data_IF_813148198660
#
_entry.id   IF_813148198660
#
_cell.length_a   1.000
_cell.length_b   1.000
_cell.length_c   1.000
_cell.angle_alpha   90.00
_cell.angle_beta   90.00
_cell.angle_gamma   90.00
#
_symmetry.space_group_name_H-M   'P 1'
#
loop_
_entity.id
_entity.type
_entity.pdbx_description
1 polymer ?
#
# COMPACT_ATOMS: atom_id res chain seq x y z
N UNK A 1 -8.86 -22.50 -4.42
CA UNK A 1 -8.81 -21.20 -5.34
C UNK A 1 -7.66 -21.03 -5.82
N UNK A 2 -7.89 -21.88 -7.40
CA UNK A 2 -6.58 -22.52 -8.46
C UNK A 2 -5.69 -21.08 -8.69
N UNK A 3 -4.82 -21.51 -8.78
CA UNK A 3 -3.55 -20.62 -9.54
C UNK A 3 -4.15 -20.11 -11.04
N UNK A 4 -4.37 -20.68 -12.14
CA UNK A 4 -5.12 -20.65 -13.07
C UNK A 4 -6.45 -19.48 -12.80
N UNK A 5 -6.99 -19.10 -11.86
CA UNK A 5 -7.91 -17.69 -11.33
C UNK A 5 -6.90 -16.92 -11.52
N UNK A 6 -6.05 -16.67 -11.08
CA UNK A 6 -5.09 -15.73 -10.42
C UNK A 6 -4.57 -15.05 -11.94
N UNK A 7 -4.07 -16.16 -12.53
CA UNK A 7 -3.57 -15.36 -13.92
C UNK A 7 -4.14 -14.67 -14.95
N UNK A 8 -5.40 -15.13 -14.77
CA UNK A 8 -6.40 -14.84 -15.52
C UNK A 8 -6.92 -13.43 -15.13
N UNK A 9 -7.25 -13.16 -13.58
CA UNK A 9 -7.47 -11.92 -12.97
C UNK A 9 -6.24 -10.94 -13.64
N UNK A 10 -5.18 -11.26 -13.28
CA UNK A 10 -4.11 -10.17 -13.14
C UNK A 10 -3.64 -9.60 -14.89
N UNK A 11 -4.11 -10.74 -15.76
CA UNK A 11 -4.29 -10.53 -17.30
C UNK A 11 -5.36 -9.82 -17.43
N UNK A 12 -5.90 -9.65 -16.76
CA UNK A 12 -7.46 -8.61 -17.10
C UNK A 12 -7.58 -6.97 -16.43
N UNK A 13 -6.66 -7.22 -15.33
CA UNK A 13 -6.23 -5.76 -14.50
C UNK A 13 -4.72 -4.89 -15.37
N UNK A 14 -3.86 -6.04 -16.07
CA UNK A 14 -3.03 -5.52 -17.18
C UNK A 14 -4.13 -4.77 -18.42
N UNK A 15 -4.33 -5.69 -18.84
CA UNK A 15 -5.63 -4.88 -20.07
C UNK A 15 -6.53 -3.74 -19.75
N UNK A 16 -7.22 -3.86 -18.57
CA UNK A 16 -7.88 -2.56 -18.18
C UNK A 16 -7.13 -1.33 -18.05
N UNK A 17 -6.05 -1.36 -17.30
CA UNK A 17 -4.34 -0.38 -16.87
C UNK A 17 -4.40 0.16 -18.31
N UNK A 18 -3.94 -0.76 -19.12
CA UNK A 18 -3.83 -0.32 -21.03
C UNK A 18 -4.55 0.15 -21.58
N UNK A 19 -6.06 0.29 -21.34
CA UNK A 19 -7.26 0.63 -21.87
C UNK A 19 -7.52 1.98 -21.17
N UNK A 20 -6.83 2.31 -19.85
CA UNK A 20 -7.42 3.13 -18.83
C UNK A 20 -6.19 3.35 -18.31
N UNK A 21 -4.90 3.83 -18.44
CA UNK A 21 -3.75 4.38 -17.66
C UNK A 21 -3.84 5.56 -16.83
N UNK A 22 -5.09 6.50 -17.35
CA UNK A 22 -5.26 7.46 -16.03
C UNK A 22 -6.05 7.14 -15.15
N UNK A 23 -6.58 5.88 -14.99
CA UNK A 23 -7.53 5.15 -13.65
C UNK A 23 -6.37 4.76 -12.34
N UNK A 24 -6.60 5.62 -11.70
CA UNK A 24 -5.73 5.56 -10.40
C UNK A 24 -6.26 4.22 -9.48
N UNK A 25 -7.17 3.73 -9.81
CA UNK A 25 -7.78 2.42 -8.68
C UNK A 25 -7.04 1.34 -9.63
N UNK A 26 -6.61 1.20 -10.96
CA UNK A 26 -6.21 0.30 -11.58
C UNK A 26 -4.30 -0.01 -11.12
N UNK A 27 -4.54 1.25 -11.03
CA UNK A 27 -2.44 0.99 -10.45
C UNK A 27 -2.48 0.75 -9.12
N UNK A 28 -3.50 1.54 -8.45
CA UNK A 28 -3.67 0.65 -6.57
C UNK A 28 -3.58 -0.88 -6.92
N UNK A 29 -4.87 -1.33 -7.97
CA UNK A 29 -4.96 -2.84 -8.08
C UNK A 29 -3.51 -3.28 -8.29
N UNK A 30 -2.83 -3.25 -9.10
CA UNK A 30 -2.03 -3.51 -10.10
C UNK A 30 -0.53 -3.69 -9.07
N UNK A 31 -0.43 -2.22 -7.59
CA UNK A 31 0.26 -2.56 -7.07
C UNK A 31 0.21 -3.88 -5.79
N UNK A 32 -1.44 -4.30 -5.78
CA UNK A 32 -1.26 -5.35 -5.03
C UNK A 32 -0.97 -6.79 -5.43
N UNK A 33 -1.49 -6.73 -6.95
CA UNK A 33 -1.08 -8.15 -7.80
C UNK A 33 0.49 -8.13 -8.06
N UNK A 34 1.66 -6.64 -7.84
CA UNK A 34 2.87 -6.58 -7.97
C UNK A 34 3.35 -7.37 -6.56
N UNK A 35 2.50 -7.15 -5.50
CA UNK A 35 3.57 -7.76 -4.07
C UNK A 35 2.88 -9.00 -3.97
N UNK A 36 2.08 -9.36 -4.71
CA UNK A 36 1.57 -10.95 -4.64
C UNK A 36 2.56 -11.67 -5.64
N UNK A 37 3.20 -10.83 -6.49
CA UNK A 37 4.43 -11.59 -7.39
C UNK A 37 5.59 -11.47 -6.75
N UNK A 38 5.54 -10.77 -5.41
CA UNK A 38 7.24 -10.47 -4.56
C UNK A 38 7.92 -9.37 -5.21
N UNK A 39 7.38 -8.66 -6.66
CA UNK A 39 7.93 -7.70 -7.20
C UNK A 39 7.52 -6.49 -6.50
N UNK A 40 8.55 -5.49 -5.56
CA UNK A 40 8.15 -4.69 -4.27
C UNK A 40 8.50 -3.65 -4.95
N UNK A 41 9.44 -4.19 -6.23
CA UNK A 41 9.78 -2.41 -7.25
C UNK A 41 8.73 -2.32 -7.36
N UNK A 42 8.27 -2.76 -8.68
CA UNK A 42 6.86 -2.37 -9.66
C UNK A 42 5.62 -1.72 -8.77
N UNK A 43 5.49 -2.88 -7.43
CA UNK A 43 4.15 -2.41 -6.79
C UNK A 43 4.59 -1.07 -5.99
N UNK A 44 5.75 -0.08 -5.83
CA UNK A 44 5.78 0.92 -5.23
C UNK A 44 5.49 2.08 -6.56
N UNK A 45 6.25 1.80 -7.60
CA UNK A 45 6.08 2.58 -8.63
C UNK A 45 4.32 2.72 -9.30
N UNK A 46 3.94 1.71 -9.17
CA UNK A 46 2.35 1.49 -9.50
C UNK A 46 1.95 1.99 -8.21
N UNK A 47 1.68 1.82 -6.92
CA UNK A 47 1.29 2.77 -5.75
C UNK A 47 1.42 4.02 -6.09
N UNK A 48 2.30 4.47 -5.82
CA UNK A 48 2.82 6.00 -6.15
C UNK A 48 1.93 6.67 -7.45
N UNK A 49 1.84 6.08 -8.35
CA UNK A 49 1.45 6.59 -9.70
C UNK A 49 -0.06 6.78 -9.35
N UNK A 50 -1.20 5.64 -8.49
CA UNK A 50 -2.26 5.46 -8.24
C UNK A 50 -2.73 6.58 -7.21
N UNK A 51 -1.47 6.73 -6.17
CA UNK A 51 -1.89 7.75 -5.49
C UNK A 51 -1.79 8.71 -6.07
N UNK A 52 -1.17 9.24 -6.89
CA UNK A 52 -1.05 10.72 -7.64
C UNK A 52 -2.30 10.75 -8.55
N UNK A 53 -2.82 9.45 -9.01
CA UNK A 53 -3.91 10.15 -9.80
C UNK A 53 -5.55 9.99 -9.13
N UNK A 54 -5.08 9.83 -7.82
CA UNK A 54 -6.25 9.71 -7.20
C UNK A 54 -6.44 10.67 -6.03
N UNK A 55 -7.20 11.22 -5.04
CA UNK A 55 -6.83 12.03 -3.92
C UNK A 55 -6.89 10.79 -2.61
N UNK A 56 -6.30 11.76 -1.18
CA UNK A 56 -5.91 11.36 -0.44
C UNK A 56 -7.26 10.33 0.07
N UNK A 57 -7.96 10.58 0.21
CA UNK A 57 -9.25 10.13 0.47
C UNK A 57 -9.62 8.57 -0.34
N UNK A 58 -9.30 8.95 -1.47
CA UNK A 58 -9.03 7.11 -2.63
C UNK A 58 -7.92 6.80 -2.07
N UNK A 59 -6.77 6.78 -1.53
CA UNK A 59 -5.64 5.96 -1.30
C UNK A 59 -5.97 4.93 -0.36
N UNK A 60 -7.17 4.97 0.54
CA UNK A 60 -7.41 3.90 0.86
C UNK A 60 -8.46 3.87 2.07
N UNK A 61 -9.21 4.59 1.57
CA UNK A 61 -10.75 4.83 3.06
C UNK A 61 -11.18 3.01 2.96
N UNK A 62 -11.13 2.62 4.37
CA UNK A 62 -11.88 1.72 5.14
C UNK A 62 -13.10 1.28 4.97
N UNK A 63 -13.87 2.40 4.67
CA UNK A 63 -14.90 2.60 4.55
C UNK A 63 -16.09 2.69 3.30
N UNK A 64 -14.79 2.87 2.14
CA UNK A 64 -15.62 2.88 0.66
C UNK A 64 -16.06 1.70 0.21
N UNK A 65 -15.88 0.21 1.37
CA UNK A 65 -16.48 -0.77 1.09
C UNK A 65 -16.17 -2.07 0.44
N UNK A 66 -15.82 -1.45 -0.57
CA UNK A 66 -14.96 -2.76 -1.02
C UNK A 66 -14.17 -3.26 -1.38
N UNK A 67 -13.25 -2.76 -0.07
CA UNK A 67 -11.77 -3.55 0.34
C UNK A 67 -11.61 -4.23 1.64
N UNK A 68 -13.00 -4.20 2.31
CA UNK A 68 -12.78 -4.68 4.01
C UNK A 68 -12.85 -6.50 4.18
N UNK A 69 -13.00 -6.68 3.08
CA UNK A 69 -12.78 -8.23 2.93
C UNK A 69 -11.37 -8.61 2.79
N UNK A 70 -10.82 -8.06 1.76
CA UNK A 70 -9.60 -8.41 1.55
C UNK A 70 -8.41 -8.32 2.94
N UNK A 71 -8.72 -7.38 3.83
CA UNK A 71 -7.79 -6.96 4.40
C UNK A 71 -7.58 -7.93 5.67
N UNK A 72 -8.05 -9.12 5.66
CA UNK A 72 -8.38 -9.67 7.41
C UNK A 72 -7.71 -11.28 6.34
N UNK A 73 -8.06 -11.19 5.07
CA UNK A 73 -7.72 -12.46 4.19
C UNK A 73 -6.38 -12.85 4.88
N UNK A 74 -6.16 -14.37 5.15
CA UNK A 74 -4.86 -14.65 5.63
C UNK A 74 -3.15 -14.75 3.90
N UNK A 75 -4.13 -14.65 3.08
CA UNK A 75 -3.15 -14.33 1.81
C UNK A 75 -2.61 -12.76 1.86
N UNK A 76 -3.46 -11.96 2.35
CA UNK A 76 -2.66 -10.05 2.66
C UNK A 76 -2.16 -10.34 3.53
N UNK A 77 -2.69 -11.13 4.83
CA UNK A 77 -1.26 -11.18 5.73
C UNK A 77 -0.01 -11.68 5.18
N UNK A 78 -0.12 -12.80 4.43
CA UNK A 78 1.00 -13.86 4.02
C UNK A 78 1.99 -12.36 3.03
N UNK A 79 1.17 -12.07 2.22
CA UNK A 79 1.57 -11.06 1.30
C UNK A 79 2.42 -9.72 1.93
N UNK A 80 2.31 -9.37 3.20
CA UNK A 80 2.84 -8.37 4.38
C UNK A 80 3.60 -8.81 4.81
N UNK A 81 3.71 -10.02 5.24
CA UNK A 81 4.51 -11.04 5.55
C UNK A 81 6.09 -11.06 5.11
N UNK A 82 5.70 -11.59 3.63
CA UNK A 82 6.50 -11.72 2.51
C UNK A 82 7.69 -10.43 2.39
N UNK A 83 6.91 -8.98 2.24
CA UNK A 83 7.79 -7.20 2.23
C UNK A 83 8.23 -7.20 3.35
N UNK A 84 7.78 -7.74 4.55
CA UNK A 84 8.93 -7.92 6.04
C UNK A 84 10.04 -8.15 6.00
N UNK A 85 10.26 -10.00 5.54
CA UNK A 85 10.98 -10.64 5.27
C UNK A 85 11.76 -9.84 3.94
N UNK A 86 11.78 -9.52 3.18
CA UNK A 86 12.74 -8.68 2.14
C UNK A 86 13.08 -7.16 2.63
N UNK A 87 12.86 -6.79 3.64
CA UNK A 87 12.68 -5.36 4.29
C UNK A 87 13.81 -5.75 5.33
N UNK A 88 13.56 -7.04 6.12
CA UNK A 88 15.14 -7.45 6.95
C UNK A 88 16.01 -7.78 6.26
N UNK A 89 16.05 -8.49 4.85
CA UNK A 89 17.28 -8.77 4.11
C UNK A 89 17.97 -7.30 3.82
N UNK A 90 17.56 -6.75 2.95
CA UNK A 90 17.17 -4.97 2.57
C UNK A 90 16.84 -3.78 3.57
N UNK A 91 17.37 -3.44 4.31
CA UNK A 91 17.10 -2.43 5.60
C UNK A 91 17.16 -0.75 4.36
N UNK A 92 17.79 -1.15 3.56
CA UNK A 92 18.02 0.51 2.83
C UNK A 92 17.28 0.29 1.35
N UNK A 93 15.83 -0.66 1.54
CA UNK A 93 15.01 -0.70 0.89
C UNK A 93 13.88 0.85 0.75
N UNK A 94 14.17 1.67 0.86
CA UNK A 94 12.68 3.06 0.86
C UNK A 94 11.91 2.32 0.04
N UNK A 95 11.86 2.42 -1.24
CA UNK A 95 10.26 2.50 -1.95
C UNK A 95 9.87 0.81 -1.21
N UNK A 96 10.16 -0.14 -0.42
CA UNK A 96 9.96 -1.41 -0.19
C UNK A 96 9.38 -0.89 1.53
N UNK A 97 10.20 -0.18 1.95
CA UNK A 97 9.66 0.60 3.16
C UNK A 97 8.17 1.78 3.41
N UNK A 98 8.33 2.46 2.35
CA UNK A 98 7.06 2.63 1.63
C UNK A 98 6.28 2.31 1.61
N UNK A 99 5.84 1.34 0.96
CA UNK A 99 4.53 0.05 0.58
C UNK A 99 4.34 -0.52 2.29
N UNK A 100 5.19 -1.15 2.74
CA UNK A 100 5.39 -1.11 4.46
C UNK A 100 4.46 -0.49 4.60
N UNK A 101 4.86 1.00 5.19
CA UNK A 101 3.76 1.56 5.40
C UNK A 101 2.47 2.20 5.18
N UNK A 102 2.47 2.20 4.05
CA UNK A 102 1.06 2.59 3.20
C UNK A 102 0.01 0.90 3.47
N UNK A 103 0.98 -0.21 3.44
CA UNK A 103 -0.13 -1.42 4.59
C UNK A 103 -0.74 -1.01 5.56
N UNK A 104 0.29 -0.92 6.29
CA UNK A 104 -0.10 -0.12 8.00
C UNK A 104 -0.87 0.69 8.09
N UNK A 105 -1.39 1.83 7.22
CA UNK A 105 -1.88 2.98 7.39
C UNK A 105 -3.45 2.49 6.74
N UNK A 106 -3.16 1.91 5.65
CA UNK A 106 -4.33 0.88 5.12
C UNK A 106 -4.60 -0.24 6.43
N UNK A 107 -4.71 -0.97 7.36
CA UNK A 107 -4.77 -1.81 8.20
C UNK A 107 -5.09 -0.97 9.53
N UNK A 108 -5.11 0.22 9.75
CA UNK A 108 -5.35 0.59 10.72
C UNK A 108 -4.39 0.77 11.57
N UNK A 109 -3.02 -0.26 11.78
CA UNK A 109 -2.17 0.27 11.75
C UNK A 109 -1.13 1.69 12.26
N UNK A 110 -2.09 2.77 12.37
CA UNK A 110 -1.25 3.95 11.76
C UNK A 110 0.07 4.36 12.85
N UNK A 111 0.43 3.58 14.29
CA UNK A 111 1.30 4.04 15.00
C UNK A 111 2.67 3.18 13.90
N UNK A 112 2.74 1.68 13.37
CA UNK A 112 3.05 1.57 12.40
C UNK A 112 3.80 2.15 11.49
N UNK A 113 2.98 2.87 10.72
CA UNK A 113 2.72 3.37 9.39
C UNK A 113 3.37 4.85 9.30
N UNK A 114 3.24 5.40 10.48
CA UNK A 114 4.75 6.68 10.91
C UNK A 114 5.97 6.30 11.15
N UNK A 115 6.03 5.31 11.83
CA UNK A 115 7.60 4.66 12.08
C UNK A 115 8.35 4.42 10.82
N UNK A 116 7.52 3.77 9.84
CA UNK A 116 7.97 3.32 8.71
C UNK A 116 8.30 4.47 7.58
N UNK A 117 7.46 5.66 7.67
CA UNK A 117 7.53 6.82 6.90
C UNK A 117 8.10 7.36 7.37
N UNK A 118 8.78 7.67 8.32
CA UNK A 118 9.88 8.90 9.07
C UNK A 118 10.95 8.22 8.57
N UNK A 119 10.99 6.53 8.74
CA UNK A 119 12.68 6.26 8.37
C UNK A 119 12.88 6.40 6.62
N UNK A 120 11.50 6.44 6.27
CA UNK A 120 11.65 7.01 4.12
C UNK A 120 12.06 8.00 4.29
N UNK A 121 11.59 9.49 4.90
CA UNK A 121 12.14 10.46 5.54
C UNK A 121 13.79 10.38 6.13
N UNK A 122 13.67 9.86 6.72
CA UNK A 122 15.55 10.07 7.01
C UNK A 122 16.43 9.77 6.11
N UNK A 123 15.49 9.00 5.33
CA UNK A 123 17.30 8.89 4.04
C UNK A 123 16.56 9.52 2.56
N UNK A 124 15.04 10.39 2.30
CA UNK A 124 15.04 11.03 1.39
C UNK A 124 13.77 11.63 1.71
N UNK A 125 14.39 12.48 2.31
CA UNK A 125 13.44 13.86 2.70
C UNK A 125 13.21 14.85 1.60
N UNK A 126 12.77 14.46 0.40
CA UNK A 126 12.28 14.95 -0.70
C UNK A 126 11.01 14.38 -1.27
N UNK A 127 10.86 12.79 -0.77
CA UNK A 127 9.86 12.70 -1.04
C UNK A 127 8.50 12.82 -0.84
N UNK A 128 7.98 13.71 -1.43
CA UNK A 128 6.60 14.74 -1.17
C UNK A 128 5.08 13.34 -0.78
N UNK A 129 5.06 12.28 -1.31
CA UNK A 129 4.35 10.95 -1.04
C UNK A 129 4.75 10.70 -0.15
N UNK A 130 5.69 10.13 0.30
CA UNK A 130 5.83 9.84 1.57
C UNK A 130 5.38 10.75 3.15
N UNK A 131 5.98 12.29 2.66
CA UNK A 131 5.33 13.53 3.99
C UNK A 131 3.87 13.65 3.51
N UNK A 132 3.35 13.62 2.83
CA UNK A 132 1.76 13.37 2.79
C UNK A 132 1.22 12.11 3.10
N UNK A 133 1.23 11.12 3.10
CA UNK A 133 1.63 10.22 3.38
C UNK A 133 1.51 9.79 4.99
N UNK A 134 1.90 10.32 5.80
CA UNK A 134 2.75 10.57 6.86
C UNK A 134 1.84 11.91 7.63
N UNK A 135 1.32 12.84 7.16
CA UNK A 135 1.01 13.87 7.34
C UNK A 135 -1.13 13.42 7.87
N UNK A 136 -1.58 12.47 6.50
CA UNK A 136 -2.76 11.79 6.99
C UNK A 136 -3.36 11.07 7.97
N UNK A 137 -1.90 9.78 8.24
CA UNK A 137 -1.54 9.03 9.08
C UNK A 137 -1.69 9.64 10.19
N UNK A 138 -0.64 10.46 11.13
CA UNK A 138 -0.75 11.12 12.00
C UNK A 138 -2.14 11.63 12.14
N UNK A 139 -2.68 12.71 11.49
CA UNK A 139 -3.93 13.04 11.54
C UNK A 139 -4.75 12.01 11.99
N UNK A 140 -5.14 10.92 11.51
CA UNK A 140 -6.01 9.59 11.60
C UNK A 140 -5.26 9.23 13.05
N UNK A 141 -4.24 9.13 13.46
CA UNK A 141 -3.44 8.37 14.67
C UNK A 141 -4.03 9.37 15.96
N UNK A 142 -4.13 10.79 16.01
CA UNK A 142 -4.55 11.91 16.81
C UNK A 142 -6.19 11.68 17.22
N UNK A 143 -6.37 11.03 15.31
CA UNK A 143 -8.34 11.51 16.18
C UNK A 143 -8.89 9.92 16.78
N UNK A 144 -8.19 8.85 17.04
CA UNK A 144 -8.12 7.70 17.82
C UNK A 144 -8.54 7.64 19.34
N UNK A 145 -9.57 7.97 20.25
CA UNK A 145 -9.86 7.92 21.36
C UNK A 145 -8.95 7.90 22.23
N UNK A 146 -8.01 8.01 23.51
CA UNK A 146 -7.62 7.35 24.28
C UNK A 146 -8.46 6.50 25.02
N UNK A 147 -8.29 5.04 25.17
CA UNK A 147 -8.89 4.40 25.88
C UNK A 147 -9.32 4.73 26.88
N UNK A 148 -10.77 4.52 27.50
CA UNK A 148 -11.50 5.14 28.41
C UNK A 148 -10.72 4.18 29.39
N UNK A 149 -9.93 5.00 30.20
CA UNK A 149 -9.54 4.40 31.53
C UNK A 149 -10.51 3.78 32.02
#
# INVERSE_FOLDING_TARGET
MNEDQHQGSISDLWRALSEEPENGTFHLLASQAAIALGDFGAASILLRHGMTLSSPEQWGDPFSGQWVDLRASPRYLNQIGTLRAFLAERPGATYARFLLAYHWAYTGRMGQAVQELERVLEIDQRDVQAWELLRITESRLEFIPAPLD
#
